data_IF_172057391647
#
_entry.id   IF_172057391647
#
_cell.length_a   1.000
_cell.length_b   1.000
_cell.length_c   1.000
_cell.angle_alpha   90.00
_cell.angle_beta   90.00
_cell.angle_gamma   90.00
#
_symmetry.space_group_name_H-M   'P 1'
#
loop_
_entity.id
_entity.type
_entity.pdbx_description
1 polymer ?
#
# COMPACT_ATOMS: atom_id res chain seq x y z
N UNK A 1 10.09 -19.15 17.28
CA UNK A 1 9.18 -18.21 16.40
C UNK A 1 8.36 -19.31 16.26
N UNK A 2 6.93 -18.96 15.64
CA UNK A 2 5.54 -20.50 14.94
C UNK A 2 6.51 -20.90 13.91
N UNK A 3 5.79 -22.31 13.99
CA UNK A 3 6.61 -22.98 12.88
C UNK A 3 5.01 -22.51 11.43
N UNK A 4 4.24 -21.67 11.62
CA UNK A 4 3.43 -21.46 10.90
C UNK A 4 3.00 -20.12 10.79
N UNK A 5 3.07 -19.11 9.90
CA UNK A 5 2.44 -18.13 9.78
C UNK A 5 1.66 -17.65 8.79
N UNK A 6 0.46 -17.15 8.65
CA UNK A 6 -0.54 -16.79 7.39
C UNK A 6 -0.72 -15.64 7.40
N UNK A 7 0.05 -14.65 6.17
CA UNK A 7 -1.12 -13.13 6.46
C UNK A 7 -1.74 -13.22 5.11
N UNK A 8 -2.94 -12.81 5.90
CA UNK A 8 -4.31 -12.82 4.90
C UNK A 8 -4.88 -12.22 4.86
N UNK A 9 -4.85 -11.47 3.49
CA UNK A 9 -5.89 -9.98 3.42
C UNK A 9 -5.62 -9.22 2.12
N UNK A 10 -6.45 -8.65 1.23
CA UNK A 10 -6.16 -7.92 0.19
C UNK A 10 -5.41 -6.63 0.02
N UNK A 11 -4.91 -6.47 1.71
CA UNK A 11 -3.75 -4.91 1.22
C UNK A 11 -2.81 -5.29 1.33
N UNK A 12 -2.07 -5.27 0.24
CA UNK A 12 -0.45 -5.73 0.38
C UNK A 12 0.35 -4.96 1.01
N UNK A 13 0.21 -3.44 1.33
CA UNK A 13 0.99 -2.89 2.32
C UNK A 13 1.00 -3.71 3.35
N UNK A 14 -0.20 -3.74 4.26
CA UNK A 14 -0.15 -4.40 5.38
C UNK A 14 0.77 -6.23 5.07
N UNK A 15 0.37 -6.66 4.29
CA UNK A 15 1.06 -8.04 3.92
C UNK A 15 2.75 -7.97 3.85
N UNK A 16 3.24 -7.03 3.04
CA UNK A 16 4.31 -6.30 2.83
C UNK A 16 5.69 -5.89 4.34
N UNK A 17 4.63 -5.20 5.06
CA UNK A 17 4.91 -4.48 6.42
C UNK A 17 5.10 -5.86 7.35
N UNK A 18 4.27 -6.63 7.49
CA UNK A 18 4.07 -7.74 7.71
C UNK A 18 5.12 -8.76 7.79
N UNK A 19 5.32 -8.88 6.74
CA UNK A 19 6.71 -9.70 6.23
C UNK A 19 7.96 -9.66 6.72
N UNK A 20 7.93 -8.22 6.23
CA UNK A 20 9.16 -7.65 6.53
C UNK A 20 9.61 -7.85 8.12
N UNK A 21 9.18 -7.73 8.92
CA UNK A 21 8.89 -7.97 10.31
C UNK A 21 9.75 -8.92 10.88
N UNK A 22 8.61 -10.26 10.16
CA UNK A 22 9.00 -11.66 10.01
C UNK A 22 10.39 -11.79 9.57
N UNK A 23 10.73 -11.23 8.22
CA UNK A 23 11.95 -11.59 8.22
C UNK A 23 12.92 -10.88 8.69
N UNK A 24 12.88 -10.11 9.07
CA UNK A 24 14.21 -9.34 10.55
C UNK A 24 14.17 -10.30 11.76
N UNK A 25 13.35 -10.81 11.96
CA UNK A 25 13.16 -11.80 13.15
C UNK A 25 13.97 -12.66 12.66
N UNK A 26 13.90 -13.68 11.46
CA UNK A 26 13.95 -14.91 11.22
C UNK A 26 16.00 -14.65 11.09
N UNK A 27 16.30 -13.24 10.26
CA UNK A 27 17.60 -12.67 10.25
C UNK A 27 18.47 -12.87 11.77
N UNK A 28 17.62 -12.56 12.42
CA UNK A 28 18.28 -12.61 13.85
C UNK A 28 18.24 -13.63 14.49
N UNK A 29 17.62 -14.52 14.04
CA UNK A 29 17.13 -16.13 14.49
C UNK A 29 18.49 -16.74 13.56
N UNK A 30 18.93 -15.87 12.61
CA UNK A 30 20.12 -16.56 11.69
C UNK A 30 19.70 -17.56 10.78
N UNK A 31 18.21 -17.94 10.74
CA UNK A 31 17.44 -18.45 9.23
C UNK A 31 18.09 -18.13 8.26
N UNK A 32 18.22 -19.31 7.70
CA UNK A 32 18.05 -19.54 5.50
C UNK A 32 16.23 -19.51 5.64
N UNK A 33 16.81 -18.05 4.41
CA UNK A 33 15.34 -17.97 4.27
C UNK A 33 15.36 -17.97 3.12
N UNK A 34 14.58 -18.82 2.15
CA UNK A 34 13.98 -19.10 0.22
C UNK A 34 12.84 -18.35 0.85
N UNK A 35 12.41 -17.83 -0.66
CA UNK A 35 11.20 -17.00 -1.40
C UNK A 35 10.83 -17.99 -2.67
N UNK A 36 9.66 -17.92 -2.68
CA UNK A 36 9.12 -18.21 -3.53
C UNK A 36 7.65 -17.71 -4.08
N UNK A 37 7.82 -17.21 -5.38
CA UNK A 37 6.52 -16.68 -5.71
C UNK A 37 5.79 -17.72 -6.10
N UNK A 38 4.19 -17.98 -6.04
CA UNK A 38 3.35 -18.84 -6.39
C UNK A 38 3.06 -18.91 -7.64
N UNK A 39 3.17 -17.83 -8.29
CA UNK A 39 2.76 -17.62 -10.07
C UNK A 39 4.14 -18.41 -10.53
N UNK A 40 5.55 -17.88 -9.97
CA UNK A 40 6.22 -18.69 -10.78
C UNK A 40 7.04 -19.34 -10.89
N UNK A 41 5.92 -20.77 -9.83
CA UNK A 41 6.74 -21.57 -8.94
C UNK A 41 6.62 -22.96 -9.95
N UNK A 42 7.62 -23.79 -10.22
CA UNK A 42 7.72 -24.83 -10.71
C UNK A 42 7.16 -26.03 -10.27
N UNK A 43 7.11 -27.00 -10.51
CA UNK A 43 7.05 -28.14 -10.20
C UNK A 43 8.56 -29.04 -9.58
N UNK A 44 8.08 -29.17 -8.19
CA UNK A 44 9.29 -29.41 -7.10
C UNK A 44 9.91 -28.56 -6.53
N UNK A 45 9.88 -27.19 -7.10
CA UNK A 45 9.99 -26.42 -6.04
C UNK A 45 10.01 -25.90 -4.70
N UNK A 46 8.85 -26.25 -4.61
CA UNK A 46 8.30 -26.03 -2.96
C UNK A 46 8.78 -27.76 -2.13
N UNK A 47 9.12 -28.61 -2.65
CA UNK A 47 9.56 -30.26 -1.97
C UNK A 47 10.66 -29.36 -1.89
N UNK A 48 11.81 -28.95 -2.36
CA UNK A 48 12.99 -28.74 -2.52
C UNK A 48 13.25 -28.04 -1.77
N UNK A 49 12.61 -26.50 -1.97
CA UNK A 49 12.41 -25.88 -0.43
C UNK A 49 12.03 -26.57 0.77
N UNK A 50 11.36 -27.54 1.22
CA UNK A 50 10.94 -27.90 1.81
C UNK A 50 11.94 -28.58 2.63
N UNK A 51 12.93 -29.58 1.15
CA UNK A 51 13.33 -30.69 1.68
C UNK A 51 14.60 -30.25 3.09
N UNK A 52 14.92 -31.31 4.17
CA UNK A 52 15.92 -31.58 5.21
C UNK A 52 17.16 -30.54 4.62
N UNK A 53 17.86 -29.48 5.27
CA UNK A 53 18.85 -28.77 4.97
C UNK A 53 20.54 -29.80 5.56
N UNK A 54 21.71 -29.76 5.72
CA UNK A 54 23.02 -30.42 5.73
C UNK A 54 23.69 -29.11 6.34
N UNK A 55 23.37 -28.23 6.19
CA UNK A 55 24.02 -27.06 6.29
C UNK A 55 23.09 -26.06 7.40
N UNK A 56 21.94 -25.75 7.33
CA UNK A 56 21.18 -25.18 8.13
C UNK A 56 20.58 -25.34 9.62
N UNK A 57 20.94 -24.84 10.51
CA UNK A 57 20.13 -25.17 11.82
C UNK A 57 18.40 -24.73 11.67
N UNK A 58 18.69 -23.80 11.45
CA UNK A 58 17.27 -22.97 11.11
C UNK A 58 17.08 -22.43 9.52
N UNK A 59 15.61 -22.71 9.03
CA UNK A 59 15.22 -22.57 8.07
C UNK A 59 13.86 -21.54 7.35
N UNK A 60 13.62 -21.17 6.69
CA UNK A 60 12.26 -20.52 6.52
C UNK A 60 12.29 -20.20 4.65
N UNK A 61 10.69 -20.57 4.55
CA UNK A 61 9.99 -20.73 3.52
C UNK A 61 9.26 -19.47 3.57
N UNK A 62 9.06 -18.69 2.51
CA UNK A 62 8.09 -17.77 2.02
C UNK A 62 7.45 -17.96 0.99
N UNK A 63 6.13 -18.51 1.04
CA UNK A 63 5.44 -18.37 -0.41
C UNK A 63 4.69 -17.12 -0.17
N UNK A 64 5.02 -16.50 -1.35
CA UNK A 64 4.00 -15.35 -1.96
C UNK A 64 3.11 -15.83 -2.92
N UNK A 65 1.85 -14.97 -3.07
CA UNK A 65 0.84 -15.44 -4.00
C UNK A 65 -0.06 -16.51 -3.27
N UNK A 66 -0.12 -17.52 -2.59
CA UNK A 66 0.09 -18.98 -2.17
C UNK A 66 -1.58 -18.77 -2.88
N UNK A 67 -2.09 -18.41 -3.38
CA UNK A 67 -3.56 -18.67 -4.32
C UNK A 67 -3.21 -19.20 -6.13
N UNK A 68 -2.29 -18.45 -5.93
CA UNK A 68 -1.89 -18.64 -7.65
C UNK A 68 -0.60 -20.22 -7.55
N UNK A 69 -0.49 -21.22 -6.87
CA UNK A 69 0.31 -22.45 -6.88
C UNK A 69 -0.60 -23.08 -7.72
N UNK A 70 0.58 -23.79 -8.42
CA UNK A 70 -0.04 -25.15 -9.06
C UNK A 70 -0.76 -26.42 -8.26
N UNK A 71 -1.27 -27.05 -9.20
CA UNK A 71 -1.83 -28.36 -8.38
C UNK A 71 -0.92 -28.97 -7.16
N UNK A 72 0.26 -29.22 -8.18
CA UNK A 72 0.95 -30.23 -7.67
C UNK A 72 1.70 -29.62 -6.67
N UNK A 73 2.24 -28.44 -6.58
CA UNK A 73 2.45 -27.97 -5.44
C UNK A 73 1.66 -27.57 -4.21
N UNK A 74 0.61 -27.39 -4.48
CA UNK A 74 -0.20 -27.61 -3.16
C UNK A 74 -0.20 -29.09 -2.53
N UNK A 75 -0.34 -30.15 -3.61
CA UNK A 75 0.28 -31.00 -2.69
C UNK A 75 1.25 -31.41 -1.97
N UNK A 76 1.93 -30.86 -2.19
CA UNK A 76 3.66 -30.66 -1.91
C UNK A 76 3.30 -29.96 -0.24
N UNK A 77 2.65 -28.41 -0.32
CA UNK A 77 2.33 -28.29 0.91
C UNK A 77 1.69 -28.55 1.96
N UNK A 78 0.63 -29.29 1.20
CA UNK A 78 -0.34 -29.98 2.09
C UNK A 78 0.38 -31.48 2.99
N UNK A 79 1.02 -32.09 1.80
CA UNK A 79 1.87 -33.05 2.56
C UNK A 79 3.04 -32.37 3.95
N UNK A 80 3.37 -31.63 3.58
CA UNK A 80 4.15 -30.65 4.55
C UNK A 80 3.46 -30.58 6.05
N UNK A 81 2.40 -29.81 5.76
CA UNK A 81 1.47 -29.75 6.79
C UNK A 81 0.60 -30.94 7.92
N UNK A 82 0.80 -31.95 7.22
CA UNK A 82 0.96 -33.08 8.23
C UNK A 82 2.00 -33.51 9.16
N UNK A 83 3.11 -33.53 8.46
CA UNK A 83 4.94 -33.60 9.64
C UNK A 83 5.48 -32.66 9.11
N UNK A 84 5.23 -31.54 9.89
CA UNK A 84 6.00 -30.11 9.75
C UNK A 84 7.63 -30.39 10.56
N UNK A 85 8.07 -30.21 9.87
CA UNK A 85 10.19 -30.19 10.43
C UNK A 85 9.87 -28.71 11.23
N UNK A 86 10.55 -29.21 12.71
CA UNK A 86 10.69 -28.47 13.87
C UNK A 86 11.22 -26.71 13.41
N UNK A 87 12.55 -27.13 12.73
CA UNK A 87 13.61 -26.41 12.41
C UNK A 87 12.84 -25.30 11.18
N UNK A 88 12.18 -25.61 10.78
CA UNK A 88 11.65 -24.76 9.68
C UNK A 88 10.35 -23.98 10.07
N UNK A 89 10.24 -22.85 9.55
CA UNK A 89 9.17 -21.51 9.35
C UNK A 89 8.82 -21.70 8.35
N UNK A 90 7.54 -21.34 7.72
CA UNK A 90 6.77 -21.33 6.75
C UNK A 90 5.97 -20.12 7.13
N UNK A 91 6.41 -19.42 6.12
CA UNK A 91 5.02 -18.12 5.99
C UNK A 91 4.45 -18.45 4.72
N UNK A 92 2.72 -18.55 4.50
CA UNK A 92 1.64 -17.81 3.80
C UNK A 92 1.48 -16.63 3.59
N UNK A 93 1.41 -16.23 2.54
CA UNK A 93 1.17 -15.08 1.93
C UNK A 93 -0.42 -15.29 0.76
N UNK A 94 -1.23 -14.86 1.16
CA UNK A 94 -2.72 -15.02 0.76
C UNK A 94 -3.28 -13.78 0.58
N UNK A 95 -3.87 -13.27 -0.66
CA UNK A 95 -4.54 -12.19 -1.13
C UNK A 95 -6.39 -11.98 -0.31
N UNK A 96 -6.32 -13.63 0.11
CA UNK A 96 -8.15 -13.51 0.36
C UNK A 96 -8.92 -14.21 -0.74
N UNK A 97 -10.29 -14.01 -0.81
CA UNK A 97 -11.18 -14.71 -1.70
C UNK A 97 -11.33 -16.26 -1.65
N UNK A 98 -11.51 -16.95 -3.16
CA UNK A 98 -12.40 -17.71 -3.67
C UNK A 98 -11.47 -18.88 -4.19
N UNK A 99 -9.74 -17.99 -4.78
CA UNK A 99 -9.01 -19.14 -5.41
C UNK A 99 -8.10 -19.78 -3.93
N UNK A 100 -7.40 -20.75 -4.43
CA UNK A 100 -6.91 -21.69 -3.81
C UNK A 100 -7.37 -21.67 -2.26
N UNK A 101 -8.46 -21.54 -2.22
CA UNK A 101 -9.67 -21.83 -1.28
C UNK A 101 -9.52 -23.25 -0.03
N UNK A 102 -8.94 -24.12 -0.41
CA UNK A 102 -9.19 -25.71 -0.16
C UNK A 102 -7.47 -25.59 0.10
N UNK A 103 -6.39 -25.85 -0.10
CA UNK A 103 -5.37 -24.95 0.58
C UNK A 103 -5.50 -24.40 1.36
N UNK A 104 -5.75 -23.17 1.63
CA UNK A 104 -5.84 -21.70 2.49
C UNK A 104 -6.36 -23.09 3.89
N UNK A 105 -7.71 -23.94 4.06
CA UNK A 105 -8.67 -24.18 5.09
C UNK A 105 -7.86 -24.99 5.44
N UNK A 106 -6.77 -26.22 4.66
CA UNK A 106 -5.63 -27.01 5.32
C UNK A 106 -4.92 -25.98 6.02
N UNK A 107 -4.02 -25.27 5.38
CA UNK A 107 -3.06 -24.32 6.25
C UNK A 107 -3.88 -23.78 7.66
N UNK A 108 -5.08 -23.19 7.61
CA UNK A 108 -5.85 -23.17 8.36
C UNK A 108 -6.04 -24.07 10.09
N UNK A 109 -6.31 -25.62 9.85
CA UNK A 109 -6.20 -26.64 10.34
C UNK A 109 -4.81 -26.90 10.96
N UNK A 110 -4.12 -26.35 10.17
CA UNK A 110 -2.43 -26.60 10.86
C UNK A 110 -2.53 -25.52 12.18
N UNK A 111 -3.31 -24.89 12.25
CA UNK A 111 -3.03 -23.49 13.57
C UNK A 111 -2.26 -22.69 13.07
N UNK A 112 -2.06 -21.95 12.12
CA UNK A 112 -0.93 -20.70 11.84
C UNK A 112 -0.62 -19.54 12.80
N UNK A 113 -0.02 -19.03 12.88
CA UNK A 113 -0.34 -17.44 13.67
C UNK A 113 -0.85 -16.87 12.50
N UNK A 114 -2.02 -16.62 12.63
CA UNK A 114 -2.36 -15.54 11.26
C UNK A 114 -2.56 -13.60 11.77
N UNK A 115 -2.30 -13.46 10.72
CA UNK A 115 -1.70 -11.74 10.63
C UNK A 115 -3.03 -10.84 9.27
N UNK A 116 -3.83 -10.46 10.15
CA UNK A 116 -5.04 -9.92 9.41
C UNK A 116 -4.47 -9.03 8.09
N UNK A 117 -4.41 -8.60 7.27
CA UNK A 117 -4.12 -8.15 6.18
C UNK A 117 -5.41 -7.18 5.06
N UNK A 118 -6.61 -7.10 5.75
CA UNK A 118 -7.46 -6.46 5.37
C UNK A 118 -7.31 -4.95 5.18
N UNK A 119 -7.96 -4.59 4.11
CA UNK A 119 -8.28 -3.20 3.44
C UNK A 119 -8.74 -2.57 4.71
N UNK A 120 -7.81 -1.63 5.02
CA UNK A 120 -7.91 -0.48 6.02
C UNK A 120 -9.29 0.38 5.37
N UNK A 121 -10.12 0.38 6.07
CA UNK A 121 -11.23 1.81 5.76
C UNK A 121 -11.79 3.28 6.98
N UNK A 122 -11.25 2.85 8.07
CA UNK A 122 -11.39 3.48 8.76
C UNK A 122 -10.38 4.33 9.07
N UNK A 123 -10.45 5.75 9.35
CA UNK A 123 -9.28 7.08 9.48
C UNK A 123 -8.72 6.74 10.13
N UNK A 124 -8.93 6.02 11.36
CA UNK A 124 -8.29 5.95 13.09
C UNK A 124 -7.46 4.52 12.87
N UNK A 125 -7.60 3.41 12.24
CA UNK A 125 -7.22 2.44 11.75
C UNK A 125 -5.57 2.51 11.16
N UNK A 126 -5.55 4.11 9.65
CA UNK A 126 -5.05 4.32 9.12
C UNK A 126 -3.85 5.77 10.03
N UNK A 127 -4.41 6.16 10.94
CA UNK A 127 -3.90 6.98 11.85
C UNK A 127 -2.78 5.67 12.71
N UNK A 128 -3.18 4.77 12.89
CA UNK A 128 -2.43 3.79 13.57
C UNK A 128 -1.76 3.08 13.05
N UNK A 129 -1.73 2.73 11.40
CA UNK A 129 -0.76 2.74 10.40
C UNK A 129 0.50 3.36 10.55
N UNK A 130 0.34 4.37 10.08
CA UNK A 130 1.11 5.59 10.31
C UNK A 130 2.10 5.65 11.44
N UNK A 131 1.35 5.54 12.37
CA UNK A 131 2.06 5.61 13.53
C UNK A 131 3.12 4.94 13.89
N UNK A 132 2.70 3.37 13.56
CA UNK A 132 3.27 2.28 13.74
C UNK A 132 4.75 2.35 12.27
N UNK A 133 4.46 2.89 11.16
CA UNK A 133 5.58 3.05 10.19
C UNK A 133 6.36 3.74 10.68
N UNK A 134 5.93 5.06 11.44
CA UNK A 134 7.01 5.62 12.14
C UNK A 134 7.87 5.30 13.24
N UNK A 135 7.47 4.01 14.05
CA UNK A 135 7.72 3.63 14.76
C UNK A 135 8.58 2.90 14.13
N UNK A 136 8.56 1.73 13.41
CA UNK A 136 9.30 0.87 12.42
C UNK A 136 10.67 1.49 11.98
N UNK A 137 10.57 2.86 11.62
CA UNK A 137 11.36 3.97 11.20
C UNK A 137 12.40 3.95 11.91
N UNK A 138 12.12 3.71 13.39
CA UNK A 138 12.75 4.34 14.52
C UNK A 138 12.64 5.63 14.96
N UNK A 139 11.18 6.22 14.72
CA UNK A 139 11.06 8.12 14.44
C UNK A 139 10.32 8.25 15.35
N UNK A 140 9.75 9.00 16.13
CA UNK A 140 8.76 9.73 16.94
C UNK A 140 7.88 10.81 15.83
N UNK A 141 6.65 10.91 15.58
CA UNK A 141 5.70 11.49 15.34
C UNK A 141 4.69 12.42 16.23
N UNK A 142 4.06 13.43 15.83
CA UNK A 142 3.50 14.28 16.76
C UNK A 142 1.84 13.53 16.48
N UNK A 143 0.74 13.74 17.29
CA UNK A 143 -0.15 13.08 16.38
C UNK A 143 -0.95 14.13 15.27
N UNK A 144 -0.50 15.47 15.26
CA UNK A 144 -0.68 16.18 13.94
C UNK A 144 -0.14 15.90 12.79
N UNK A 145 1.31 15.65 12.75
CA UNK A 145 2.06 14.86 11.96
C UNK A 145 1.12 13.45 11.28
N UNK A 146 0.42 12.60 11.93
CA UNK A 146 -0.14 11.85 11.57
C UNK A 146 -1.14 12.05 11.10
N UNK A 147 -2.15 12.41 11.57
CA UNK A 147 -3.35 13.41 11.24
C UNK A 147 -3.12 13.85 9.38
N UNK A 148 -2.07 14.70 9.20
CA UNK A 148 -1.15 15.36 8.09
C UNK A 148 -1.57 14.44 7.14
N UNK A 149 -0.28 13.44 7.53
CA UNK A 149 -0.08 12.18 6.33
C UNK A 149 -1.48 11.84 5.88
N UNK A 150 -2.42 11.25 6.68
CA UNK A 150 -3.29 10.61 6.76
C UNK A 150 -4.40 11.16 5.72
N UNK A 151 -4.43 12.54 5.87
CA UNK A 151 -5.22 13.68 5.13
C UNK A 151 -4.89 13.93 4.05
N UNK A 152 -3.65 14.03 3.25
CA UNK A 152 -2.64 13.92 2.57
C UNK A 152 -2.85 12.79 1.93
N UNK A 153 -2.77 11.61 1.96
CA UNK A 153 -2.38 10.36 1.36
C UNK A 153 -3.32 9.37 1.66
N UNK A 154 -4.22 9.08 2.66
CA UNK A 154 -4.68 8.47 3.36
C UNK A 154 -5.66 7.44 2.49
N UNK A 155 -5.60 7.79 0.96
CA UNK A 155 -6.49 6.91 -0.19
C UNK A 155 -5.50 5.56 -0.33
N UNK A 156 -4.35 5.45 -0.34
CA UNK A 156 -3.28 4.46 -0.60
C UNK A 156 -2.11 4.21 0.43
N UNK A 157 -2.32 2.95 0.97
CA UNK A 157 -1.68 2.47 2.24
C UNK A 157 -0.15 2.24 1.72
N UNK A 158 0.24 2.17 0.30
CA UNK A 158 1.67 1.92 -0.18
C UNK A 158 2.41 3.30 -0.40
N UNK A 159 1.43 4.60 -0.64
CA UNK A 159 2.16 6.19 -0.42
C UNK A 159 1.92 6.35 0.53
N UNK A 160 1.23 6.13 1.81
CA UNK A 160 1.53 6.47 2.93
C UNK A 160 2.89 5.64 3.31
N UNK A 161 3.71 4.62 3.12
CA UNK A 161 4.22 3.84 3.61
C UNK A 161 5.81 4.40 3.01
N UNK A 162 5.53 4.88 1.57
CA UNK A 162 6.53 5.53 0.89
C UNK A 162 6.57 6.56 1.71
N UNK A 163 6.14 7.70 1.96
CA UNK A 163 6.20 9.06 2.51
C UNK A 163 6.60 8.95 3.51
N UNK A 164 6.77 8.15 5.24
CA UNK A 164 6.98 7.96 6.46
C UNK A 164 8.09 7.68 5.64
N UNK A 165 8.61 6.64 4.91
CA UNK A 165 9.97 6.04 5.27
C UNK A 165 10.89 7.44 4.35
N UNK A 166 10.19 7.89 3.71
CA UNK A 166 11.36 9.11 2.75
C UNK A 166 10.92 9.92 4.34
N UNK A 167 10.15 11.11 4.31
CA UNK A 167 10.16 11.83 5.46
C UNK A 167 11.34 11.70 7.18
N UNK A 168 11.41 10.22 7.47
CA UNK A 168 11.97 9.17 8.52
C UNK A 168 13.46 9.54 8.16
N UNK A 169 13.90 9.34 6.48
CA UNK A 169 15.06 9.60 6.38
C UNK A 169 15.47 10.88 5.89
N UNK A 170 15.14 12.01 5.75
CA UNK A 170 14.89 13.23 5.18
C UNK A 170 14.79 14.48 6.56
N UNK A 171 14.01 13.95 7.13
CA UNK A 171 13.34 14.83 8.15
C UNK A 171 14.99 15.16 9.47
N UNK A 172 15.41 16.08 9.89
CA UNK A 172 16.62 16.18 11.12
C UNK A 172 15.82 15.45 12.19
N UNK A 173 16.75 15.42 13.62
CA UNK A 173 16.62 14.66 14.53
C UNK A 173 15.88 15.78 14.96
N UNK A 174 15.10 14.21 15.87
CA UNK A 174 13.52 15.04 16.74
C UNK A 174 12.34 14.05 16.07
N UNK A 175 11.19 14.93 16.74
CA UNK A 175 9.82 14.39 16.91
C UNK A 175 9.51 14.69 15.14
N UNK A 176 8.97 14.15 14.40
CA UNK A 176 8.03 14.96 13.18
C UNK A 176 6.98 15.41 13.59
N UNK A 177 6.71 16.42 13.35
CA UNK A 177 5.82 17.66 13.35
C UNK A 177 4.67 17.58 12.33
N UNK A 178 3.71 18.47 12.34
CA UNK A 178 2.79 18.65 11.10
C UNK A 178 3.52 19.64 9.61
N UNK A 179 3.91 20.20 10.68
CA UNK A 179 4.79 21.61 9.90
C UNK A 179 5.89 21.09 8.67
N UNK A 180 6.55 19.93 9.25
CA UNK A 180 7.29 19.20 8.74
C UNK A 180 6.59 18.18 7.46
N UNK A 181 5.66 17.41 7.82
CA UNK A 181 4.68 17.05 6.60
C UNK A 181 3.72 17.52 6.14
N UNK A 182 3.96 19.22 6.09
CA UNK A 182 3.18 20.21 5.21
C UNK A 182 4.54 20.48 4.48
N UNK A 183 5.47 20.83 4.54
CA UNK A 183 6.71 21.40 3.59
C UNK A 183 7.05 20.05 2.54
N UNK A 184 6.95 18.52 3.50
CA UNK A 184 7.28 17.28 2.68
C UNK A 184 6.19 17.45 1.13
N UNK A 185 5.31 17.68 1.86
CA UNK A 185 4.07 17.86 1.08
C UNK A 185 3.90 18.78 -0.09
N UNK A 186 4.20 19.77 0.32
CA UNK A 186 4.80 21.19 -0.11
C UNK A 186 5.29 20.84 -1.25
N UNK A 187 6.89 20.45 -1.70
CA UNK A 187 7.65 19.57 -2.50
C UNK A 187 7.67 18.83 -3.25
N UNK A 188 6.16 17.64 -2.72
CA UNK A 188 5.27 16.75 -3.57
C UNK A 188 4.15 16.83 -4.10
N UNK A 189 3.30 18.49 -4.14
CA UNK A 189 2.14 18.98 -4.66
C UNK A 189 2.29 18.28 -5.98
N UNK A 190 1.88 17.50 -6.54
CA UNK A 190 1.56 17.24 -8.00
C UNK A 190 0.11 18.24 -8.46
N UNK A 191 1.20 19.71 -8.88
CA UNK A 191 0.22 20.58 -9.64
C UNK A 191 -1.07 19.57 -10.33
N UNK A 192 -2.33 19.61 -9.68
CA UNK A 192 -2.83 18.89 -10.67
C UNK A 192 -3.46 19.82 -12.00
N UNK A 193 -3.77 18.89 -12.83
CA UNK A 193 -4.71 19.81 -14.16
C UNK A 193 -5.71 20.74 -14.31
N UNK A 194 -6.88 20.53 -12.77
CA UNK A 194 -7.63 21.16 -12.10
C UNK A 194 -6.71 22.34 -11.34
N UNK A 195 -5.93 22.59 -10.66
CA UNK A 195 -5.22 23.75 -9.70
C UNK A 195 -4.66 24.57 -11.34
N UNK A 196 -4.14 24.37 -12.12
CA UNK A 196 -3.76 25.27 -13.81
C UNK A 196 -5.44 25.48 -14.09
N UNK A 197 -6.30 24.82 -14.13
CA UNK A 197 -7.83 25.30 -14.74
C UNK A 197 -8.11 26.00 -13.74
N UNK A 198 -8.40 26.06 -12.69
CA UNK A 198 -9.04 27.36 -11.63
C UNK A 198 -7.85 28.23 -11.80
N UNK A 199 -6.31 28.44 -11.48
CA UNK A 199 -5.63 29.61 -11.60
C UNK A 199 -5.79 30.62 -13.21
N UNK A 200 -5.70 29.73 -14.03
CA UNK A 200 -6.25 30.40 -15.30
C UNK A 200 -7.26 31.13 -15.16
N UNK A 201 -8.47 30.36 -15.15
CA UNK A 201 -10.00 30.63 -14.68
C UNK A 201 -10.04 32.08 -13.89
N UNK A 202 -9.32 32.53 -13.02
CA UNK A 202 -9.17 33.49 -11.67
C UNK A 202 -8.17 34.80 -12.22
N UNK A 203 -7.64 34.13 -13.49
CA UNK A 203 -7.05 35.30 -14.19
C UNK A 203 -5.77 35.52 -13.70
N UNK A 204 -5.10 34.92 -12.91
CA UNK A 204 -4.22 34.76 -12.43
C UNK A 204 -3.36 34.21 -13.14
N UNK A 205 -2.39 34.89 -14.35
CA UNK A 205 -1.46 34.66 -15.20
C UNK A 205 0.11 34.25 -14.41
N UNK A 206 0.36 34.73 -13.68
CA UNK A 206 1.92 34.14 -12.91
C UNK A 206 1.39 33.40 -12.25
N UNK A 207 0.66 32.72 -11.22
CA UNK A 207 -0.08 31.62 -10.62
C UNK A 207 -0.04 30.54 -11.46
N UNK A 208 -1.15 30.40 -13.24
CA UNK A 208 -1.26 29.73 -13.76
C UNK A 208 0.28 29.19 -14.72
N UNK A 209 0.79 30.03 -14.77
CA UNK A 209 2.46 29.75 -15.53
C UNK A 209 3.31 29.06 -14.40
N UNK A 210 3.27 29.32 -13.47
CA UNK A 210 3.88 28.41 -12.30
C UNK A 210 3.46 27.13 -11.90
N UNK A 211 1.62 27.17 -12.16
CA UNK A 211 1.43 25.67 -11.79
C UNK A 211 1.59 24.80 -13.05
N UNK A 212 1.42 25.22 -14.47
CA UNK A 212 1.41 24.51 -15.78
C UNK A 212 3.02 23.88 -15.80
N UNK A 213 4.01 24.31 -15.35
CA UNK A 213 5.15 24.43 -14.98
C UNK A 213 5.36 23.26 -14.43
N UNK A 214 5.09 22.93 -13.17
CA UNK A 214 5.34 22.14 -12.17
C UNK A 214 4.44 21.04 -12.51
N UNK A 215 3.11 20.92 -12.91
CA UNK A 215 2.31 20.18 -13.20
C UNK A 215 3.21 19.35 -14.35
N UNK A 216 3.76 20.06 -15.50
CA UNK A 216 4.28 18.92 -16.45
C UNK A 216 5.54 18.92 -16.12
N UNK A 217 6.37 19.28 -15.33
CA UNK A 217 7.70 19.12 -14.64
C UNK A 217 7.49 17.73 -13.28
N UNK A 218 5.85 17.26 -12.32
CA UNK A 218 5.82 16.40 -12.24
C UNK A 218 4.99 14.98 -13.05
N UNK A 219 5.00 15.51 -14.57
CA UNK A 219 4.60 14.60 -15.03
C UNK A 219 2.96 14.44 -15.47
N UNK A 220 2.10 15.40 -15.03
CA UNK A 220 1.19 15.44 -15.73
C UNK A 220 1.06 15.52 -17.13
N UNK A 221 -0.15 14.78 -17.78
CA UNK A 221 -0.09 14.37 -19.04
C UNK A 221 -1.26 15.96 -19.89
N UNK A 222 -0.32 16.74 -20.58
CA UNK A 222 -0.38 18.44 -21.03
C UNK A 222 -2.40 18.12 -21.63
N UNK A 223 -2.60 16.91 -21.95
CA UNK A 223 -4.39 16.48 -22.52
C UNK A 223 -5.27 16.69 -21.08
N UNK A 224 -4.40 16.27 -19.83
CA UNK A 224 -5.25 16.06 -18.76
C UNK A 224 -5.59 17.58 -18.33
N UNK A 225 -4.51 18.71 -18.16
CA UNK A 225 -4.34 20.00 -17.97
C UNK A 225 -5.50 20.48 -19.59
N UNK A 226 -5.48 19.85 -20.24
CA UNK A 226 -6.27 21.06 -21.51
C UNK A 226 -7.91 20.27 -21.10
N UNK A 227 -7.96 18.80 -20.28
CA UNK A 227 -9.01 18.36 -20.20
C UNK A 227 -9.89 19.05 -19.11
N UNK A 228 -9.00 19.43 -17.93
CA UNK A 228 -9.55 20.26 -16.82
C UNK A 228 -10.10 21.55 -17.18
N UNK A 229 -9.54 22.11 -18.00
CA UNK A 229 -9.51 23.36 -18.69
C UNK A 229 -11.02 23.43 -18.76
N UNK A 230 -11.48 22.97 -20.14
CA UNK A 230 -12.30 22.17 -20.89
C UNK A 230 -13.61 22.54 -19.77
N UNK A 231 -13.32 21.61 -18.82
CA UNK A 231 -14.31 20.76 -17.63
C UNK A 231 -15.02 22.23 -16.92
N UNK A 232 -13.73 23.16 -16.56
CA UNK A 232 -14.03 23.96 -15.59
C UNK A 232 -14.82 25.19 -16.18
N UNK A 233 -14.08 25.27 -17.79
CA UNK A 233 -15.05 26.38 -18.67
C UNK A 233 -16.69 26.23 -18.65
N UNK A 234 -16.82 24.66 -19.01
CA UNK A 234 -18.14 24.15 -19.84
C UNK A 234 -18.70 24.18 -17.86
N UNK A 235 -18.73 24.44 -17.07
CA UNK A 235 -19.02 24.29 -15.45
C UNK A 235 -19.52 25.52 -14.89
N UNK A 236 -18.30 26.63 -16.06
CA UNK A 236 -18.80 27.95 -15.90
C UNK A 236 -19.97 28.28 -16.61
N UNK A 237 -20.12 27.82 -17.71
CA UNK A 237 -20.99 28.46 -18.59
C UNK A 237 -22.52 27.65 -18.21
N UNK A 238 -22.41 26.40 -18.05
CA UNK A 238 -23.82 25.48 -17.18
C UNK A 238 -24.32 26.58 -16.23
N UNK A 239 -23.41 27.18 -15.26
CA UNK A 239 -23.83 28.15 -13.97
C UNK A 239 -24.39 29.35 -14.22
N UNK A 240 -23.42 29.89 -15.72
CA UNK A 240 -23.93 31.51 -15.87
C UNK A 240 -24.88 31.04 -17.21
N UNK A 241 -25.34 30.02 -17.27
CA UNK A 241 -26.75 30.18 -18.26
C UNK A 241 -27.80 29.66 -17.42
N UNK A 242 -27.78 29.16 -16.09
CA UNK A 242 -28.97 29.07 -15.13
C UNK A 242 -29.82 30.34 -14.95
N UNK A 243 -30.93 30.07 -14.63
CA UNK A 243 -31.70 31.50 -14.17
C UNK A 243 -31.51 31.04 -12.63
N UNK A 244 -31.71 32.89 -11.96
CA UNK A 244 -31.58 32.65 -10.45
C UNK A 244 -32.25 32.00 -9.37
N UNK A 245 -32.87 30.67 -9.71
CA UNK A 245 -33.48 30.07 -8.92
C UNK A 245 -33.28 28.30 -9.24
N UNK A 246 -32.36 28.33 -9.68
CA UNK A 246 -31.72 26.76 -9.55
C UNK A 246 -31.17 26.24 -8.27
N UNK A 247 -32.07 25.12 -7.81
CA UNK A 247 -31.08 24.61 -6.77
C UNK A 247 -29.61 24.09 -6.82
N UNK A 248 -28.68 24.94 -5.82
CA UNK A 248 -27.46 24.75 -5.86
C UNK A 248 -27.10 23.39 -6.15
N UNK A 249 -28.00 22.13 -5.58
CA UNK A 249 -27.75 21.07 -5.90
C UNK A 249 -27.74 19.77 -6.97
N UNK A 250 -28.01 20.72 -8.06
CA UNK A 250 -28.37 19.81 -9.26
C UNK A 250 -27.06 20.34 -10.26
N UNK A 251 -26.67 21.69 -9.99
CA UNK A 251 -25.48 22.14 -9.87
C UNK A 251 -24.13 21.52 -9.71
N UNK A 252 -23.96 20.79 -8.37
CA UNK A 252 -23.24 19.88 -8.74
C UNK A 252 -22.87 18.66 -8.33
N UNK A 253 -23.69 17.90 -9.04
CA UNK A 253 -24.25 16.66 -9.41
C UNK A 253 -23.64 16.09 -10.70
N UNK A 254 -22.89 16.78 -11.05
CA UNK A 254 -22.08 16.98 -12.27
C UNK A 254 -20.45 16.85 -12.48
N UNK A 255 -20.10 16.84 -11.23
CA UNK A 255 -18.52 16.90 -10.91
C UNK A 255 -18.65 15.33 -10.54
N UNK A 256 -19.31 14.59 -10.32
CA UNK A 256 -18.97 12.62 -9.78
C UNK A 256 -19.53 11.94 -11.14
N UNK A 257 -19.19 12.27 -12.17
CA UNK A 257 -19.50 11.58 -13.72
C UNK A 257 -19.06 11.13 -14.32
N UNK A 258 -17.65 11.90 -14.20
CA UNK A 258 -16.23 11.87 -14.57
C UNK A 258 -15.27 11.39 -14.21
N UNK A 259 -14.91 10.35 -13.74
CA UNK A 259 -13.36 9.31 -13.48
C UNK A 259 -14.03 8.04 -14.60
#
# INVERSE_FOLDING_TARGET
MNSFYLLLGSEGALADRALAKLQAQLKEEKAEITTIDASDALVGDIADALAPSLFSERRALIIKDLQDLPEDSKVEVTRYLDQPDPTMTVIFVHKGGVKGKALLDAIKKAKPEIIACDTIKKEAEKEDFVKGLFQDAGRKATPGAIKAMVGALGTDLRELQSAVSQISLDAPAGAIDEAMVDKFHQGRIETTGFDVADAALDGNLPVALITLRSALETGTDPVMVTSAIASSLRSIAKVSGTNRGSKSFELAGDRKSVV
#
